data_IF_674779595741
#
_entry.id   IF_674779595741
#
_cell.length_a   1.000
_cell.length_b   1.000
_cell.length_c   1.000
_cell.angle_alpha   90.00
_cell.angle_beta   90.00
_cell.angle_gamma   90.00
#
_symmetry.space_group_name_H-M   'P 1'
#
loop_
_entity.id
_entity.type
_entity.pdbx_description
1 polymer ?
#
# COMPACT_ATOMS: atom_id res chain seq x y z
N UNK A 1 -27.16 -18.71 1.41
CA UNK A 1 -26.16 -18.26 2.24
C UNK A 1 -26.74 -16.50 3.25
N UNK A 2 -26.62 -16.99 4.69
CA UNK A 2 -26.48 -16.52 5.59
C UNK A 2 -25.60 -14.97 5.83
N UNK A 3 -24.37 -14.96 4.74
CA UNK A 3 -23.72 -14.38 5.06
C UNK A 3 -23.38 -12.50 4.99
N UNK A 4 -23.55 -11.73 5.92
CA UNK A 4 -24.04 -10.64 6.54
C UNK A 4 -23.43 -9.79 4.96
N UNK A 5 -22.22 -10.29 4.44
CA UNK A 5 -21.19 -9.46 3.38
C UNK A 5 -22.01 -9.66 2.35
N UNK A 6 -22.45 -10.83 2.02
CA UNK A 6 -23.55 -11.40 0.38
C UNK A 6 -24.61 -10.17 0.43
N UNK A 7 -25.32 -10.48 1.52
CA UNK A 7 -26.33 -9.47 1.42
C UNK A 7 -26.53 -8.09 1.64
N UNK A 8 -25.85 -7.37 1.45
CA UNK A 8 -25.56 -5.98 2.39
C UNK A 8 -25.71 -5.38 1.26
N UNK A 9 -26.29 -4.09 2.05
CA UNK A 9 -27.68 -2.50 1.56
C UNK A 9 -26.36 -1.99 1.07
N UNK A 10 -26.52 -0.56 0.44
CA UNK A 10 -25.63 0.84 0.21
C UNK A 10 -24.77 0.72 1.21
N UNK A 11 -25.15 0.76 2.61
CA UNK A 11 -24.85 1.37 3.61
C UNK A 11 -24.09 0.08 4.23
N UNK A 12 -22.66 -0.38 4.44
CA UNK A 12 -22.17 -1.21 5.59
C UNK A 12 -22.23 -1.17 6.98
N UNK A 13 -22.90 -2.17 7.28
CA UNK A 13 -23.22 -2.44 8.54
C UNK A 13 -22.11 -3.09 10.08
N UNK A 14 -21.30 -2.20 9.73
CA UNK A 14 -19.83 -2.85 10.58
C UNK A 14 -20.61 -3.74 11.96
N UNK A 15 -21.28 -3.31 12.38
CA UNK A 15 -21.85 -4.25 13.37
C UNK A 15 -22.90 -5.59 12.72
N UNK A 16 -22.52 -6.11 12.14
CA UNK A 16 -23.10 -7.32 11.43
C UNK A 16 -22.18 -8.03 10.82
N UNK A 17 -21.06 -8.05 10.72
CA UNK A 17 -19.73 -9.06 10.47
C UNK A 17 -18.93 -9.27 11.18
N UNK A 18 -18.17 -10.64 11.60
CA UNK A 18 -17.36 -11.00 11.69
C UNK A 18 -15.99 -11.24 10.39
N UNK A 19 -14.56 -11.20 11.17
CA UNK A 19 -13.83 -12.02 10.35
C UNK A 19 -13.83 -12.98 9.58
N UNK A 20 -14.43 -13.98 10.45
CA UNK A 20 -14.39 -15.23 9.37
C UNK A 20 -15.58 -15.12 8.46
N UNK A 21 -16.34 -14.34 8.34
CA UNK A 21 -17.33 -13.92 7.24
C UNK A 21 -16.67 -13.50 5.90
N UNK A 22 -15.43 -12.98 6.02
CA UNK A 22 -14.57 -12.67 4.86
C UNK A 22 -14.22 -13.48 3.79
N UNK A 23 -13.89 -14.53 4.16
CA UNK A 23 -13.01 -15.54 3.28
C UNK A 23 -14.07 -15.89 2.43
N UNK A 24 -15.47 -16.62 3.47
CA UNK A 24 -16.53 -16.97 2.68
C UNK A 24 -17.13 -16.31 1.44
N UNK A 25 -17.21 -14.69 1.88
CA UNK A 25 -18.03 -13.78 1.31
C UNK A 25 -17.28 -13.37 -0.25
N UNK A 26 -15.57 -13.56 -0.13
CA UNK A 26 -15.01 -12.96 -1.12
C UNK A 26 -14.92 -14.20 -1.86
N UNK A 27 -14.84 -15.74 -1.54
CA UNK A 27 -15.12 -16.90 -2.54
C UNK A 27 -16.22 -17.19 -3.43
N UNK A 28 -17.46 -16.77 -2.52
CA UNK A 28 -18.87 -16.31 -3.37
C UNK A 28 -18.44 -15.35 -4.40
N UNK A 29 -18.06 -14.17 -3.67
CA UNK A 29 -18.29 -13.03 -4.79
C UNK A 29 -17.28 -12.93 -5.97
N UNK A 30 -16.46 -14.20 -5.81
CA UNK A 30 -15.63 -14.51 -7.19
C UNK A 30 -15.92 -15.48 -7.78
N UNK A 31 -16.40 -16.17 -7.32
CA UNK A 31 -17.37 -17.53 -8.14
C UNK A 31 -18.30 -16.56 -9.18
N UNK A 32 -19.40 -15.67 -9.08
CA UNK A 32 -19.78 -15.11 -8.83
C UNK A 32 -19.68 -14.26 -10.32
N UNK A 33 -18.58 -13.76 -9.71
CA UNK A 33 -17.85 -12.32 -10.91
C UNK A 33 -17.26 -12.98 -11.94
N UNK A 34 -16.75 -14.65 -11.89
CA UNK A 34 -16.09 -15.69 -12.64
C UNK A 34 -17.52 -15.96 -13.45
N UNK A 35 -18.07 -16.39 -13.47
CA UNK A 35 -19.90 -16.19 -14.20
C UNK A 35 -19.93 -15.57 -14.73
N UNK A 36 -20.35 -14.00 -14.30
CA UNK A 36 -20.30 -12.80 -15.16
C UNK A 36 -19.43 -12.52 -16.43
N UNK A 37 -18.39 -13.18 -15.75
CA UNK A 37 -17.22 -13.07 -17.09
C UNK A 37 -17.13 -14.12 -18.14
N UNK A 38 -17.40 -15.32 -17.46
CA UNK A 38 -17.92 -16.23 -18.26
C UNK A 38 -18.86 -16.33 -19.54
N UNK A 39 -20.18 -15.48 -18.93
CA UNK A 39 -21.06 -14.85 -19.51
C UNK A 39 -21.00 -13.97 -20.95
N UNK A 40 -20.12 -13.03 -20.43
CA UNK A 40 -19.10 -12.20 -21.62
C UNK A 40 -18.63 -12.31 -22.43
N UNK A 41 -17.45 -13.68 -22.09
CA UNK A 41 -17.44 -14.14 -23.21
C UNK A 41 -17.97 -15.09 -23.79
N UNK A 42 -19.05 -15.67 -23.67
CA UNK A 42 -19.77 -16.60 -24.23
C UNK A 42 -20.52 -15.67 -24.92
N UNK A 43 -20.77 -14.77 -24.47
CA UNK A 43 -22.15 -13.96 -25.14
C UNK A 43 -21.39 -13.81 -27.44
N UNK A 44 -22.41 -15.01 -28.03
CA UNK A 44 -22.21 -14.69 -29.52
C UNK A 44 -22.63 -13.31 -30.19
N UNK A 45 -23.47 -12.35 -29.44
CA UNK A 45 -23.76 -10.83 -29.78
C UNK A 45 -22.52 -10.69 -30.41
N UNK A 46 -22.74 -9.13 -31.64
CA UNK A 46 -20.96 -8.23 -31.45
C UNK A 46 -21.09 -7.91 -30.26
N UNK A 47 -19.61 -7.58 -29.95
CA UNK A 47 -19.24 -7.04 -28.85
C UNK A 47 -19.69 -5.43 -29.03
N UNK A 48 -20.06 -4.95 -28.00
CA UNK A 48 -20.24 -3.65 -27.92
C UNK A 48 -19.77 -3.13 -25.98
N UNK A 49 -19.83 -1.62 -26.00
CA UNK A 49 -20.32 -0.94 -24.99
C UNK A 49 -20.79 -2.13 -23.81
N UNK A 50 -21.94 -2.09 -23.29
CA UNK A 50 -23.42 -2.59 -22.61
C UNK A 50 -22.59 -4.17 -22.35
N UNK A 51 -22.28 -5.19 -23.49
CA UNK A 51 -22.43 -6.44 -23.26
C UNK A 51 -21.33 -6.80 -23.26
N UNK A 52 -19.77 -5.65 -23.05
CA UNK A 52 -18.92 -6.61 -22.64
C UNK A 52 -17.84 -5.20 -22.19
N UNK A 53 -17.59 -4.18 -22.38
CA UNK A 53 -17.01 -2.67 -21.17
C UNK A 53 -18.13 -2.75 -19.68
N UNK A 54 -19.57 -2.76 -19.68
CA UNK A 54 -20.11 -2.34 -18.94
C UNK A 54 -20.53 -3.25 -17.97
N UNK A 55 -20.45 -4.63 -18.77
CA UNK A 55 -20.25 -5.95 -17.85
C UNK A 55 -20.07 -6.43 -17.11
N UNK A 56 -18.09 -6.06 -17.53
CA UNK A 56 -17.12 -6.19 -17.18
C UNK A 56 -17.03 -5.19 -16.10
N UNK A 57 -17.17 -3.92 -16.07
CA UNK A 57 -16.67 -3.01 -14.74
C UNK A 57 -17.66 -3.65 -13.67
N UNK A 58 -19.19 -4.08 -14.27
CA UNK A 58 -20.18 -4.73 -13.05
C UNK A 58 -20.00 -6.13 -12.25
N UNK A 59 -19.32 -6.69 -13.14
CA UNK A 59 -18.60 -7.85 -12.94
C UNK A 59 -17.69 -8.34 -11.84
N UNK A 60 -17.35 -7.71 -10.68
CA UNK A 60 -17.03 -7.82 -9.78
C UNK A 60 -16.74 -7.02 -8.74
N UNK A 61 -18.22 -5.79 -8.76
CA UNK A 61 -18.52 -5.14 -8.06
C UNK A 61 -18.43 -5.29 -6.59
N UNK A 62 -19.71 -6.54 -6.55
CA UNK A 62 -19.46 -7.04 -5.01
C UNK A 62 -18.00 -7.92 -4.17
N UNK A 63 -17.66 -8.45 -5.12
CA UNK A 63 -16.27 -8.27 -4.79
C UNK A 63 -15.28 -7.50 -4.06
N UNK A 64 -15.00 -6.65 -4.82
CA UNK A 64 -14.09 -4.80 -5.14
C UNK A 64 -14.87 -4.19 -3.29
N UNK A 65 -16.54 -4.77 -2.90
CA UNK A 65 -17.24 -3.73 -1.86
C UNK A 65 -16.85 -4.48 -0.93
N UNK A 66 -16.85 -5.83 -0.34
CA UNK A 66 -16.25 -6.89 0.32
C UNK A 66 -14.99 -6.70 0.70
N UNK A 67 -13.89 -6.81 -0.19
CA UNK A 67 -12.41 -6.68 -0.04
C UNK A 67 -11.89 -5.63 0.17
N UNK A 68 -12.80 -3.92 -0.63
CA UNK A 68 -12.64 -2.94 0.44
C UNK A 68 -12.53 -2.51 1.73
N UNK A 69 -13.89 -3.13 2.10
CA UNK A 69 -14.52 -3.49 3.70
C UNK A 69 -13.25 -3.93 4.68
N UNK A 70 -12.39 -5.48 3.63
CA UNK A 70 -11.22 -5.59 4.62
C UNK A 70 -10.53 -4.83 4.85
N UNK A 71 -9.75 -4.52 4.11
CA UNK A 71 -8.32 -4.01 4.22
C UNK A 71 -9.07 -2.85 4.58
N UNK A 72 -9.72 -1.89 4.72
CA UNK A 72 -9.98 -0.43 5.85
C UNK A 72 -9.84 -0.90 7.02
N UNK A 73 -10.39 -1.97 7.53
CA UNK A 73 -10.40 -2.91 8.63
C UNK A 73 -9.07 -3.45 8.73
N UNK A 74 -8.49 -4.27 8.32
CA UNK A 74 -7.24 -4.18 7.94
C UNK A 74 -6.28 -3.03 8.09
N UNK A 75 -6.60 -2.20 7.61
CA UNK A 75 -5.66 -0.57 8.50
C UNK A 75 -5.67 0.09 9.27
N UNK A 76 -7.10 -0.07 10.03
CA UNK A 76 -7.59 0.42 11.55
C UNK A 76 -7.42 -0.63 12.57
N UNK A 77 -7.68 -1.38 12.67
CA UNK A 77 -7.84 -2.46 13.62
C UNK A 77 -6.47 -4.03 12.86
N UNK A 78 -5.25 -3.42 12.68
CA UNK A 78 -4.72 -4.68 12.30
C UNK A 78 -3.97 -5.49 13.92
N UNK A 79 -5.37 -6.28 14.38
CA UNK A 79 -4.55 -7.39 15.28
C UNK A 79 -4.04 -8.38 14.58
N UNK A 80 -3.35 -9.84 14.86
CA UNK A 80 -2.83 -10.63 14.65
C UNK A 80 -3.51 -11.63 13.16
N UNK A 81 -4.98 -11.96 13.58
CA UNK A 81 -5.78 -12.57 12.75
C UNK A 81 -6.17 -11.82 12.00
N UNK A 82 -6.04 -10.86 11.70
CA UNK A 82 -6.59 -10.34 10.25
C UNK A 82 -5.35 -9.90 9.73
N UNK A 83 -3.78 -9.84 10.26
CA UNK A 83 -2.75 -9.67 9.28
C UNK A 83 -3.34 -11.15 8.63
N UNK A 84 -2.67 -12.41 8.88
CA UNK A 84 -3.25 -13.80 8.93
C UNK A 84 -3.75 -13.50 7.11
N UNK A 85 -5.53 -13.52 7.89
CA UNK A 85 -6.35 -13.36 6.63
C UNK A 85 -5.53 -12.51 5.43
N UNK A 86 -5.24 -11.36 5.51
CA UNK A 86 -4.18 -10.58 4.39
C UNK A 86 -3.26 -11.19 3.77
N UNK A 87 -2.72 -12.77 4.35
CA UNK A 87 -1.59 -13.28 3.27
C UNK A 87 -2.39 -14.34 2.96
N UNK A 88 -3.68 -14.68 3.18
CA UNK A 88 -4.20 -15.21 1.83
C UNK A 88 -5.30 -14.89 1.10
N UNK A 89 -5.94 -13.89 1.87
CA UNK A 89 -6.80 -12.97 0.51
C UNK A 89 -5.81 -12.06 -0.45
N UNK A 90 -4.69 -11.26 -0.18
CA UNK A 90 -4.12 -11.16 -1.55
C UNK A 90 -3.67 -11.76 -2.60
N UNK A 91 -3.07 -13.42 -2.56
CA UNK A 91 -2.80 -13.84 -3.76
C UNK A 91 -3.80 -14.28 -4.37
N UNK A 92 -4.98 -14.55 -3.77
CA UNK A 92 -6.40 -14.99 -3.98
C UNK A 92 -6.65 -13.53 -5.21
N UNK A 93 -6.44 -12.63 -4.45
CA UNK A 93 -7.10 -11.75 -5.17
C UNK A 93 -5.90 -10.88 -6.10
N UNK A 94 -5.22 -11.56 -6.51
CA UNK A 94 -4.08 -11.45 -7.53
C UNK A 94 -4.42 -12.31 -8.58
N UNK A 95 -4.46 -13.38 -8.38
CA UNK A 95 -4.50 -14.76 -9.33
C UNK A 95 -6.18 -14.14 -10.17
N UNK A 96 -7.30 -13.91 -9.14
CA UNK A 96 -8.50 -13.59 -9.87
C UNK A 96 -7.86 -12.82 -10.86
N UNK A 97 -7.61 -11.20 -10.56
CA UNK A 97 -7.12 -10.25 -11.39
C UNK A 97 -6.59 -11.16 -13.04
N UNK A 98 -5.57 -11.83 -12.09
CA UNK A 98 -4.81 -12.24 -13.58
C UNK A 98 -5.67 -13.26 -14.05
N UNK A 99 -6.59 -14.14 -13.88
CA UNK A 99 -7.55 -14.88 -14.98
C UNK A 99 -8.62 -14.18 -15.83
N UNK A 100 -8.82 -12.27 -15.10
CA UNK A 100 -9.38 -11.63 -16.11
C UNK A 100 -8.42 -11.06 -17.30
N UNK A 101 -7.71 -10.64 -16.73
CA UNK A 101 -6.57 -8.95 -17.15
C UNK A 101 -5.89 -10.24 -18.37
N UNK A 102 -5.45 -11.50 -18.41
CA UNK A 102 -4.73 -12.24 -19.36
C UNK A 102 -5.51 -13.59 -19.53
N UNK A 103 -6.35 -13.17 -20.24
CA UNK A 103 -8.06 -13.88 -20.93
C UNK A 103 -7.90 -13.17 -22.10
N UNK A 104 -7.30 -14.40 -23.32
CA UNK A 104 -7.29 -13.90 -24.48
C UNK A 104 -9.24 -13.41 -24.76
N UNK A 105 -9.75 -14.49 -24.62
CA UNK A 105 -11.23 -14.50 -25.68
C UNK A 105 -11.65 -13.15 -24.85
N UNK A 106 -11.69 -12.70 -23.45
CA UNK A 106 -12.12 -11.66 -22.84
C UNK A 106 -11.48 -10.11 -23.53
N UNK A 107 -10.08 -10.38 -23.27
CA UNK A 107 -9.67 -9.02 -24.45
C UNK A 107 -9.63 -8.63 -25.83
N UNK A 108 -9.98 -9.91 -26.70
CA UNK A 108 -10.42 -9.85 -27.92
C UNK A 108 -11.47 -8.80 -28.18
N UNK A 109 -12.48 -8.96 -27.25
CA UNK A 109 -13.75 -8.59 -26.76
C UNK A 109 -13.76 -6.84 -26.73
N UNK A 110 -12.91 -7.24 -25.50
CA UNK A 110 -12.31 -5.39 -25.25
C UNK A 110 -11.82 -4.40 -26.28
N UNK A 111 -11.19 -5.63 -27.05
CA UNK A 111 -10.30 -4.51 -27.78
C UNK A 111 -11.03 -4.40 -29.54
N UNK A 112 -12.23 -5.33 -29.67
CA UNK A 112 -13.26 -4.99 -30.78
C UNK A 112 -13.61 -3.47 -30.20
N UNK A 113 -14.24 -3.72 -28.83
CA UNK A 113 -15.16 -2.21 -28.62
C UNK A 113 -13.91 -1.37 -28.51
N UNK A 114 -12.57 -1.27 -28.41
CA UNK A 114 -12.20 -0.34 -28.26
C UNK A 114 -11.38 0.12 -29.73
N UNK A 115 -11.48 -0.81 -30.44
CA UNK A 115 -10.81 -0.15 -32.11
C UNK A 115 -12.39 -0.15 -32.82
N UNK A 116 -13.39 -0.65 -32.42
CA UNK A 116 -14.63 0.40 -33.18
C UNK A 116 -15.58 0.95 -32.34
N UNK A 117 -15.04 2.13 -31.82
CA UNK A 117 -15.65 3.15 -30.69
C UNK A 117 -15.96 3.79 -31.70
N UNK A 118 -15.61 4.60 -32.37
CA UNK A 118 -16.57 5.43 -33.20
C UNK A 118 -17.79 4.99 -33.95
N UNK A 119 -17.61 4.06 -34.67
CA UNK A 119 -18.85 3.41 -35.33
C UNK A 119 -19.68 2.67 -34.17
N UNK A 120 -19.30 2.77 -32.73
CA UNK A 120 -20.22 2.36 -32.02
C UNK A 120 -21.03 3.22 -31.48
N UNK A 121 -20.47 4.67 -32.07
CA UNK A 121 -21.01 6.14 -31.58
C UNK A 121 -20.41 6.08 -29.94
N UNK A 122 -19.44 5.69 -29.19
CA UNK A 122 -19.30 5.74 -27.81
C UNK A 122 -18.55 7.02 -27.51
N UNK A 123 -19.44 7.70 -26.96
CA UNK A 123 -18.93 9.22 -26.49
C UNK A 123 -18.71 9.46 -24.72
N UNK A 124 -18.28 11.02 -24.50
CA UNK A 124 -18.31 10.83 -22.63
C UNK A 124 -17.75 10.01 -21.78
N UNK A 125 -18.39 9.18 -20.89
CA UNK A 125 -17.95 8.42 -20.14
C UNK A 125 -17.84 6.89 -20.98
N UNK A 126 -18.49 6.58 -21.58
CA UNK A 126 -18.76 5.86 -22.10
C UNK A 126 -17.00 5.21 -22.88
N UNK A 127 -17.21 6.15 -23.47
CA UNK A 127 -15.59 5.92 -24.43
C UNK A 127 -14.56 5.78 -23.17
N UNK A 128 -14.74 6.67 -22.37
CA UNK A 128 -13.45 6.71 -21.53
C UNK A 128 -13.18 5.38 -20.29
N UNK A 129 -13.97 4.85 -20.13
CA UNK A 129 -14.20 3.86 -19.47
C UNK A 129 -13.55 2.82 -20.63
N UNK A 130 -14.12 3.00 -22.11
CA UNK A 130 -14.05 1.80 -22.92
C UNK A 130 -11.59 2.11 -22.69
N UNK A 131 -11.68 3.44 -23.35
CA UNK A 131 -9.67 3.51 -23.13
C UNK A 131 -9.49 2.86 -21.79
N UNK A 132 -10.08 3.16 -20.74
CA UNK A 132 -8.86 2.68 -19.30
C UNK A 132 -9.07 1.17 -19.36
N UNK A 133 -10.26 0.83 -19.14
CA UNK A 133 -10.76 -0.64 -19.68
C UNK A 133 -9.30 -1.14 -20.66
N UNK A 134 -9.47 -0.98 -21.80
CA UNK A 134 -8.65 -1.26 -22.94
C UNK A 134 -7.07 -1.81 -22.44
N UNK A 135 -6.76 -0.06 -21.94
CA UNK A 135 -5.23 0.09 -20.92
C UNK A 135 -4.77 -0.77 -20.16
N UNK A 136 -5.92 -0.95 -19.29
CA UNK A 136 -5.77 -1.81 -17.90
C UNK A 136 -5.42 -2.77 -18.12
N UNK A 137 -5.99 -3.85 -19.18
CA UNK A 137 -5.44 -4.73 -20.42
C UNK A 137 -3.88 -5.36 -20.76
N UNK A 138 -3.65 -3.94 -21.61
CA UNK A 138 -2.70 -3.81 -22.39
C UNK A 138 -1.12 -3.68 -20.74
N UNK A 139 -1.82 -2.52 -20.05
CA UNK A 139 -0.77 -2.26 -19.15
C UNK A 139 -0.21 -3.97 -18.33
N UNK A 140 -1.36 -4.66 -18.33
CA UNK A 140 -0.83 -5.55 -17.26
C UNK A 140 -0.88 -7.12 -18.03
N UNK A 141 -0.47 -6.98 -19.05
CA UNK A 141 0.13 -8.15 -20.18
C UNK A 141 -0.82 -8.91 -20.86
N UNK A 142 -1.86 -8.29 -21.23
CA UNK A 142 -2.82 -9.07 -22.28
C UNK A 142 -2.11 -9.45 -23.82
N UNK A 143 -1.23 -8.56 -23.87
CA UNK A 143 -0.45 -9.22 -25.22
C UNK A 143 1.00 -9.95 -25.02
N UNK A 144 0.90 -10.53 -24.11
CA UNK A 144 1.97 -11.26 -23.79
C UNK A 144 1.47 -12.53 -24.28
N UNK A 145 2.72 -13.32 -24.51
CA UNK A 145 2.80 -14.93 -25.04
C UNK A 145 2.15 -15.84 -24.03
N UNK A 146 1.64 -16.97 -23.81
CA UNK A 146 1.72 -18.04 -22.90
C UNK A 146 2.39 -17.94 -22.03
N UNK A 147 3.61 -18.01 -22.23
CA UNK A 147 5.01 -18.50 -21.41
C UNK A 147 5.01 -17.28 -20.52
N UNK A 148 5.53 -15.79 -21.07
CA UNK A 148 5.32 -14.39 -20.36
C UNK A 148 3.82 -14.27 -19.06
N UNK A 149 3.10 -14.75 -19.84
CA UNK A 149 1.72 -14.55 -19.16
C UNK A 149 1.76 -15.40 -17.97
N UNK A 150 2.56 -16.61 -18.06
CA UNK A 150 3.03 -17.84 -16.44
C UNK A 150 3.95 -16.82 -16.03
N UNK A 151 4.98 -16.35 -16.19
CA UNK A 151 5.97 -15.23 -15.54
C UNK A 151 5.25 -14.53 -14.83
N UNK A 152 4.43 -13.66 -15.62
CA UNK A 152 4.09 -12.64 -14.82
C UNK A 152 3.13 -12.89 -13.68
N UNK A 153 2.10 -14.08 -13.72
CA UNK A 153 1.36 -14.25 -13.10
C UNK A 153 2.13 -14.66 -11.60
N UNK A 154 3.23 -15.52 -11.62
CA UNK A 154 4.05 -15.85 -10.70
C UNK A 154 4.64 -14.52 -9.89
N UNK A 155 5.30 -13.79 -10.73
CA UNK A 155 5.73 -11.90 -10.07
C UNK A 155 4.78 -11.41 -9.31
N UNK A 156 3.39 -11.61 -9.95
CA UNK A 156 2.38 -10.85 -9.36
C UNK A 156 1.78 -10.94 -8.06
N UNK A 157 1.98 -12.81 -8.04
CA UNK A 157 1.48 -13.51 -6.72
C UNK A 157 2.49 -13.00 -5.64
N UNK A 158 3.55 -13.65 -6.24
CA UNK A 158 4.81 -13.22 -4.82
C UNK A 158 4.54 -11.66 -4.61
N UNK A 159 4.35 -10.73 -5.41
CA UNK A 159 4.61 -9.31 -4.99
C UNK A 159 3.00 -9.24 -4.44
N UNK A 160 1.98 -9.59 -4.23
CA UNK A 160 1.06 -9.70 -3.52
C UNK A 160 1.26 -10.20 -2.10
N UNK A 161 1.72 -11.23 -1.94
CA UNK A 161 2.13 -11.77 -0.35
C UNK A 161 3.25 -11.02 0.04
N UNK A 162 4.26 -10.30 -1.09
CA UNK A 162 5.48 -8.98 0.23
C UNK A 162 4.77 -8.44 0.60
N UNK A 163 3.92 -7.97 0.06
CA UNK A 163 3.31 -6.08 0.61
C UNK A 163 2.92 -6.61 1.92
N UNK A 164 2.03 -7.05 1.75
CA UNK A 164 1.43 -7.28 3.53
C UNK A 164 2.58 -7.58 4.45
N UNK A 165 3.40 -8.23 4.20
CA UNK A 165 4.43 -9.00 4.81
C UNK A 165 5.18 -7.84 5.53
N UNK A 166 6.13 -7.39 4.34
CA UNK A 166 6.53 -6.14 4.38
C UNK A 166 5.92 -5.26 5.60
N UNK A 167 4.65 -4.87 5.41
CA UNK A 167 4.23 -4.26 6.49
C UNK A 167 3.57 -4.71 8.22
N UNK A 168 3.69 -5.73 7.99
CA UNK A 168 3.08 -6.42 9.66
C UNK A 168 5.00 -6.45 9.87
N UNK A 169 5.74 -6.98 9.05
CA UNK A 169 7.00 -6.41 9.62
C UNK A 169 7.57 -5.37 10.33
N UNK A 170 7.14 -4.26 9.46
CA UNK A 170 7.39 -2.76 10.16
C UNK A 170 6.81 -2.47 11.38
N UNK A 171 5.31 -2.98 11.36
CA UNK A 171 4.69 -2.73 12.52
C UNK A 171 5.20 -3.37 13.69
N UNK A 172 5.09 -4.63 13.51
CA UNK A 172 5.47 -5.47 14.52
C UNK A 172 7.22 -4.78 15.02
N UNK A 173 8.20 -4.58 14.35
CA UNK A 173 9.08 -3.94 14.13
C UNK A 173 8.96 -2.29 15.53
N UNK A 174 8.08 -1.72 14.92
CA UNK A 174 7.79 -0.72 16.07
C UNK A 174 7.15 -1.03 17.02
N UNK A 175 5.81 -1.59 17.30
CA UNK A 175 5.41 -2.29 18.63
C UNK A 175 6.81 -2.99 19.35
N UNK A 176 7.56 -3.69 19.00
CA UNK A 176 8.61 -4.62 19.96
C UNK A 176 9.64 -3.45 20.70
N UNK A 177 9.59 -2.33 20.07
CA UNK A 177 10.94 -1.65 20.93
C UNK A 177 9.97 -0.83 22.38
N UNK A 178 10.61 -1.29 22.89
CA UNK A 178 10.47 -0.46 24.50
C UNK A 178 12.09 -0.10 25.13
N UNK A 179 12.18 0.97 25.01
CA UNK A 179 13.35 1.82 26.09
C UNK A 179 12.69 2.19 27.70
N UNK A 180 12.84 1.60 28.37
CA UNK A 180 12.53 1.75 30.03
C UNK A 180 13.33 2.78 30.33
N UNK A 181 13.26 3.70 31.02
CA UNK A 181 13.72 5.03 31.76
C UNK A 181 13.15 5.27 32.97
N UNK A 182 14.36 4.77 33.87
CA UNK A 182 13.59 5.11 35.54
C UNK A 182 14.15 6.73 36.08
N UNK A 183 14.93 7.51 35.63
CA UNK A 183 15.53 8.98 35.81
C UNK A 183 14.59 9.63 35.39
N UNK A 184 14.02 10.55 36.47
CA UNK A 184 13.20 12.14 36.32
C UNK A 184 14.18 13.34 35.40
N UNK A 185 15.46 13.15 35.18
CA UNK A 185 16.19 13.89 34.93
C UNK A 185 16.26 13.66 33.32
N UNK A 186 15.86 12.58 33.03
CA UNK A 186 16.29 12.10 31.40
C UNK A 186 15.23 12.62 30.60
N UNK A 187 14.05 12.34 31.50
CA UNK A 187 12.44 12.76 30.99
C UNK A 187 11.83 14.31 31.42
N UNK A 188 13.02 15.30 31.33
CA UNK A 188 12.72 16.58 31.16
C UNK A 188 12.43 17.03 29.82
N UNK A 189 11.50 18.36 29.88
CA UNK A 189 11.19 18.65 28.76
C UNK A 189 9.48 17.79 27.65
N UNK A 190 9.63 16.64 28.39
CA UNK A 190 8.67 16.16 27.93
C UNK A 190 7.08 16.17 28.56
N UNK A 191 6.48 16.68 27.19
CA UNK A 191 4.84 16.70 27.79
C UNK A 191 4.23 15.74 28.93
N UNK A 192 3.60 16.33 29.86
CA UNK A 192 2.59 15.54 30.89
C UNK A 192 2.00 14.10 30.06
N UNK A 193 1.15 14.25 29.25
CA UNK A 193 0.29 13.49 28.41
C UNK A 193 1.12 12.45 28.10
N UNK A 194 2.33 12.14 27.71
CA UNK A 194 3.35 11.80 26.63
C UNK A 194 3.88 10.79 28.49
N UNK A 195 4.37 11.68 29.35
CA UNK A 195 4.60 10.82 30.51
C UNK A 195 3.82 9.81 31.56
N UNK A 196 2.26 10.62 30.91
CA UNK A 196 1.17 9.43 31.68
C UNK A 196 1.39 8.30 30.89
N UNK A 197 1.09 8.26 29.21
CA UNK A 197 1.00 7.17 28.10
C UNK A 197 2.41 6.14 28.94
N UNK A 198 3.49 6.33 28.52
CA UNK A 198 4.44 6.14 28.84
C UNK A 198 5.28 5.26 30.81
N UNK A 199 4.04 5.42 31.62
CA UNK A 199 4.36 5.35 32.54
C UNK A 199 2.96 4.31 33.15
N UNK A 200 1.99 4.78 32.31
CA UNK A 200 1.08 3.37 32.04
C UNK A 200 1.95 2.38 31.15
N UNK A 201 2.39 2.19 30.40
CA UNK A 201 3.34 1.31 29.78
C UNK A 201 4.33 0.71 30.15
N UNK A 202 4.80 1.65 31.56
CA UNK A 202 5.51 0.86 32.37
C UNK A 202 4.97 -0.22 33.43
N UNK A 203 3.28 0.39 34.19
CA UNK A 203 2.66 -0.67 35.03
C UNK A 203 2.29 -2.15 34.02
N UNK A 204 2.00 -1.32 32.70
CA UNK A 204 1.52 -2.56 31.72
C UNK A 204 2.85 -3.89 32.20
N UNK A 205 3.94 -3.25 32.04
CA UNK A 205 5.11 -4.25 32.22
C UNK A 205 5.52 -4.48 33.18
N UNK A 206 5.18 -4.39 34.36
CA UNK A 206 5.26 -4.58 36.10
C UNK A 206 6.86 -3.69 36.23
N UNK A 207 6.87 -2.41 35.33
CA UNK A 207 8.14 -1.56 35.72
C UNK A 207 7.65 -0.61 36.01
N UNK A 208 8.52 0.33 37.25
CA UNK A 208 8.59 1.82 37.71
C UNK A 208 9.17 2.58 37.10
N UNK A 209 8.60 3.74 36.49
CA UNK A 209 9.21 5.27 35.80
C UNK A 209 8.34 4.87 34.43
N UNK A 210 9.04 5.04 33.35
CA UNK A 210 8.51 5.07 32.09
C UNK A 210 9.10 4.50 31.10
N UNK A 211 8.12 3.61 29.55
CA UNK A 211 8.48 2.90 28.73
C UNK A 211 8.18 4.12 27.89
N UNK A 212 8.74 4.19 26.75
CA UNK A 212 8.80 4.94 25.26
C UNK A 212 9.10 3.97 24.20
N UNK A 213 8.05 4.20 23.54
CA UNK A 213 7.86 2.95 21.88
C UNK A 213 7.76 4.12 21.18
N UNK A 214 7.90 3.88 19.81
CA UNK A 214 8.08 4.08 18.62
C UNK A 214 6.78 4.99 17.90
N UNK A 215 5.64 4.47 18.36
CA UNK A 215 4.76 4.85 17.87
C UNK A 215 4.62 6.51 17.44
N UNK A 216 3.63 7.42 17.03
CA UNK A 216 3.89 8.91 16.56
C UNK A 216 3.57 9.56 17.84
N UNK A 217 2.23 9.25 18.57
CA UNK A 217 1.83 9.88 19.41
C UNK A 217 2.82 9.96 20.60
N UNK A 218 4.16 8.71 20.78
CA UNK A 218 5.21 9.20 21.89
C UNK A 218 6.34 9.88 21.58
N UNK A 219 6.97 9.03 19.86
CA UNK A 219 8.19 9.06 19.09
C UNK A 219 8.14 11.26 19.18
N UNK A 220 7.26 11.43 18.71
CA UNK A 220 7.03 12.62 17.93
C UNK A 220 7.63 13.68 19.23
N UNK A 221 6.87 13.49 20.45
CA UNK A 221 6.89 14.76 21.33
C UNK A 221 8.33 14.32 21.88
N UNK A 222 8.89 13.80 21.89
CA UNK A 222 9.91 13.14 22.80
C UNK A 222 10.92 13.81 21.72
N UNK A 223 10.97 13.73 20.33
CA UNK A 223 12.35 14.34 19.50
C UNK A 223 11.81 15.64 19.61
N UNK A 224 10.75 16.00 19.47
CA UNK A 224 10.59 17.60 19.71
C UNK A 224 10.92 18.58 21.26
N UNK A 225 10.49 17.68 22.43
CA UNK A 225 10.47 18.45 23.82
C UNK A 225 11.51 17.78 24.53
N UNK A 226 11.89 16.77 24.61
CA UNK A 226 12.99 15.56 25.26
C UNK A 226 13.79 17.13 25.83
N UNK A 227 14.28 16.86 26.76
CA UNK A 227 15.85 17.89 26.71
C UNK A 227 17.40 16.38 26.85
N UNK A 228 16.84 15.96 27.26
CA UNK A 228 17.92 14.74 26.92
C UNK A 228 18.33 14.42 25.87
N UNK A 229 19.63 14.71 25.55
CA UNK A 229 20.28 14.25 24.42
C UNK A 229 20.59 13.09 24.11
N UNK A 230 20.83 11.99 24.86
CA UNK A 230 21.10 10.45 24.60
C UNK A 230 19.56 10.13 24.84
N UNK A 231 18.38 10.24 25.43
CA UNK A 231 17.11 9.49 24.84
C UNK A 231 17.01 9.83 23.77
N UNK A 232 16.92 11.24 22.85
CA UNK A 232 16.55 11.97 21.44
C UNK A 232 17.41 10.67 20.59
N UNK A 233 18.91 10.70 20.90
CA UNK A 233 19.72 9.83 20.66
C UNK A 233 19.41 8.54 20.17
N UNK A 234 18.88 7.78 21.23
CA UNK A 234 18.01 6.47 21.31
C UNK A 234 16.88 6.55 20.60
N UNK A 235 16.08 6.57 20.68
CA UNK A 235 14.73 6.87 20.04
C UNK A 235 15.07 7.10 18.35
N UNK A 236 15.74 8.29 18.23
CA UNK A 236 16.09 8.20 16.97
C UNK A 236 17.37 7.11 16.21
N UNK A 237 17.55 6.79 16.69
CA UNK A 237 18.84 5.22 16.01
C UNK A 237 17.33 4.49 16.13
N UNK A 238 16.44 3.80 17.08
CA UNK A 238 15.26 3.16 16.90
C UNK A 238 14.55 3.19 16.24
N UNK A 239 13.81 4.47 15.85
CA UNK A 239 12.94 4.46 14.82
C UNK A 239 13.40 4.62 13.73
N UNK A 240 14.95 4.96 12.50
CA UNK A 240 15.19 5.18 11.80
C UNK A 240 15.57 3.53 11.60
N UNK A 241 15.92 2.94 12.20
CA UNK A 241 16.26 1.20 12.27
C UNK A 241 15.13 0.39 12.23
N UNK A 242 14.08 0.97 12.33
CA UNK A 242 12.91 -0.21 12.24
C UNK A 242 12.64 -0.91 11.21
N UNK A 243 13.10 -2.13 10.86
CA UNK A 243 13.28 -3.23 10.24
C UNK A 243 14.38 -3.22 9.63
N UNK A 244 15.35 -2.88 9.70
CA UNK A 244 16.40 -2.99 9.50
C UNK A 244 17.27 -4.31 9.86
N UNK A 245 16.89 -5.09 10.28
CA UNK A 245 17.30 -6.15 10.94
C UNK A 245 16.73 -7.06 11.94
N UNK A 246 17.32 -7.94 12.57
CA UNK A 246 16.98 -9.07 13.31
C UNK A 246 15.14 -10.00 12.82
N UNK A 247 14.57 -10.14 13.83
CA UNK A 247 13.29 -11.09 12.92
C UNK A 247 12.61 -10.45 12.36
N UNK A 248 12.54 -9.41 12.32
CA UNK A 248 11.06 -8.62 11.31
C UNK A 248 12.02 -8.00 10.24
N UNK A 249 12.98 -7.97 9.81
CA UNK A 249 13.89 -7.74 8.82
C UNK A 249 12.91 -7.26 7.57
N UNK A 250 13.03 -6.34 6.76
CA UNK A 250 12.47 -5.90 5.72
C UNK A 250 13.51 -5.88 4.15
N UNK A 251 14.90 -6.02 4.90
CA UNK A 251 16.01 -6.02 3.71
C UNK A 251 15.88 -6.85 2.66
N UNK A 252 15.26 -8.27 3.08
CA UNK A 252 15.77 -9.03 1.91
C UNK A 252 13.78 -9.03 1.13
N UNK A 253 12.96 -8.91 1.83
CA UNK A 253 11.80 -8.53 1.76
C UNK A 253 11.53 -6.99 0.41
N UNK A 254 12.13 -6.57 0.48
CA UNK A 254 12.39 -5.22 -0.33
C UNK A 254 13.52 -5.60 -1.75
N UNK A 255 14.11 -6.06 -1.04
CA UNK A 255 15.60 -6.66 -2.45
C UNK A 255 14.01 -7.22 -3.39
N UNK A 256 13.53 -8.23 -2.76
CA UNK A 256 12.84 -9.13 -3.60
C UNK A 256 11.72 -8.21 -4.51
N UNK A 257 10.92 -7.38 -3.63
CA UNK A 257 9.89 -6.59 -3.98
C UNK A 257 10.52 -5.80 -5.06
N UNK A 258 11.75 -5.08 -5.44
CA UNK A 258 12.23 -4.15 -6.00
C UNK A 258 12.99 -5.31 -7.72
N UNK A 259 13.69 -6.77 -7.10
CA UNK A 259 13.73 -7.29 -8.30
C UNK A 259 12.22 -7.77 -8.94
N UNK A 260 11.64 -8.10 -8.46
CA UNK A 260 10.55 -8.57 -8.71
C UNK A 260 9.79 -7.63 -9.63
N UNK A 261 9.50 -6.30 -9.35
CA UNK A 261 9.50 -4.63 -10.07
C UNK A 261 9.97 -4.91 -11.45
N UNK A 262 11.23 -4.80 -11.26
CA UNK A 262 12.04 -4.62 -12.32
C UNK A 262 11.96 -5.81 -13.22
N UNK A 263 11.84 -6.91 -12.88
CA UNK A 263 11.08 -8.16 -13.69
C UNK A 263 10.08 -7.82 -14.43
N UNK A 264 9.19 -7.58 -14.18
CA UNK A 264 7.44 -7.54 -14.58
C UNK A 264 7.47 -6.26 -15.27
N UNK A 265 8.76 -4.81 -15.05
CA UNK A 265 8.16 -4.14 -16.03
C UNK A 265 9.25 -4.25 -17.17
N UNK A 266 10.59 -5.39 -17.38
CA UNK A 266 11.03 -5.80 -18.29
C UNK A 266 10.16 -6.65 -19.26
N UNK A 267 9.46 -7.41 -18.69
CA UNK A 267 8.69 -8.39 -19.30
C UNK A 267 7.44 -7.89 -20.05
N UNK A 268 6.76 -6.46 -19.31
CA UNK A 268 6.04 -5.69 -20.29
C UNK A 268 6.61 -4.87 -20.94
N UNK A 269 8.29 -4.96 -21.37
CA UNK A 269 8.87 -3.98 -22.72
C UNK A 269 9.09 -2.85 -22.21
N UNK A 270 8.91 -2.54 -20.71
CA UNK A 270 9.44 -1.16 -20.11
C UNK A 270 10.74 -1.25 -19.41
N UNK A 271 11.34 0.13 -19.41
CA UNK A 271 13.10 0.03 -18.95
C UNK A 271 13.07 -0.24 -17.25
N UNK A 272 11.68 0.16 -16.65
CA UNK A 272 11.64 0.47 -15.38
C UNK A 272 10.51 0.03 -14.74
N UNK A 273 10.26 0.00 -13.12
CA UNK A 273 8.96 -0.11 -12.72
C UNK A 273 8.66 1.06 -12.22
N UNK A 274 9.64 2.12 -12.98
CA UNK A 274 9.14 3.93 -13.07
C UNK A 274 8.27 4.00 -13.96
N UNK A 275 8.93 3.28 -15.30
CA UNK A 275 7.91 3.68 -16.37
C UNK A 275 7.03 3.41 -16.50
N UNK A 276 6.77 1.81 -15.66
CA UNK A 276 5.65 1.00 -15.62
C UNK A 276 4.16 2.24 -15.11
N UNK A 277 4.97 2.50 -13.74
CA UNK A 277 4.04 2.99 -12.89
C UNK A 277 3.16 4.67 -13.75
N UNK A 278 4.14 4.75 -14.22
CA UNK A 278 4.02 5.99 -14.90
C UNK A 278 3.29 6.32 -16.49
N UNK A 279 2.92 5.42 -16.89
CA UNK A 279 2.03 4.94 -18.04
C UNK A 279 0.33 5.81 -18.07
N UNK A 280 0.22 6.13 -17.23
CA UNK A 280 -1.45 6.28 -16.45
C UNK A 280 -1.51 7.22 -15.43
N UNK A 281 -0.02 8.33 -15.73
CA UNK A 281 0.11 9.41 -14.86
C UNK A 281 0.49 10.65 -15.68
N UNK A 282 0.20 11.90 -14.79
CA UNK A 282 -0.21 12.89 -15.77
C UNK A 282 1.96 13.48 -16.21
N UNK A 283 2.26 12.87 -15.11
CA UNK A 283 3.99 13.29 -15.22
C UNK A 283 4.83 12.31 -16.48
N UNK A 284 3.75 11.11 -17.01
CA UNK A 284 4.40 10.29 -18.13
C UNK A 284 5.65 9.67 -18.11
N UNK A 285 6.75 10.26 -17.64
CA UNK A 285 8.25 9.80 -17.80
C UNK A 285 8.94 9.87 -16.57
N UNK A 286 9.80 9.17 -15.93
CA UNK A 286 10.81 9.33 -14.92
C UNK A 286 11.38 10.25 -15.02
N UNK A 287 12.05 11.14 -16.00
CA UNK A 287 13.15 11.99 -16.47
C UNK A 287 11.99 12.89 -16.06
N UNK A 288 10.89 13.46 -16.68
CA UNK A 288 10.21 14.53 -16.28
C UNK A 288 9.97 14.19 -14.30
N UNK A 289 9.60 13.30 -14.10
CA UNK A 289 9.79 14.22 -12.46
C UNK A 289 10.98 13.86 -11.93
N UNK A 290 12.19 13.55 -12.59
CA UNK A 290 13.66 13.61 -11.41
C UNK A 290 13.99 15.12 -12.40
N UNK A 291 13.73 15.47 -13.34
CA UNK A 291 13.92 16.94 -13.96
C UNK A 291 13.29 17.82 -12.77
N UNK A 292 11.96 18.04 -12.13
CA UNK A 292 10.78 18.42 -11.69
C UNK A 292 11.74 18.39 -10.04
N UNK A 293 11.97 17.11 -9.43
CA UNK A 293 12.93 17.15 -8.84
C UNK A 293 13.60 17.91 -8.00
N UNK A 294 14.30 17.45 -9.26
CA UNK A 294 16.08 18.27 -8.97
C UNK A 294 15.44 20.01 -9.22
N UNK A 295 14.98 20.56 -10.22
CA UNK A 295 14.75 21.59 -10.12
C UNK A 295 14.29 22.61 -8.72
N UNK A 296 13.12 21.57 -7.78
CA UNK A 296 12.74 21.81 -6.70
C UNK A 296 14.18 21.48 -5.20
N UNK A 297 14.53 20.50 -6.08
CA UNK A 297 16.03 20.55 -4.73
C UNK A 297 17.29 22.02 -4.95
N UNK A 298 17.13 22.34 -6.39
CA UNK A 298 18.70 23.15 -6.43
C UNK A 298 17.38 24.51 -5.94
N UNK A 299 15.96 25.20 -5.76
CA UNK A 299 15.44 26.34 -5.27
C UNK A 299 15.57 25.63 -3.84
N UNK A 300 15.41 24.56 -3.62
CA UNK A 300 14.78 24.80 -1.87
C UNK A 300 16.60 24.58 -1.30
N UNK A 301 17.51 23.74 -1.57
CA UNK A 301 18.75 23.73 -1.00
C UNK A 301 19.28 25.17 -0.20
N UNK A 302 19.46 26.00 -0.93
CA UNK A 302 19.94 27.10 -0.34
C UNK A 302 18.95 28.15 0.84
N UNK A 303 17.93 28.12 0.83
CA UNK A 303 16.82 28.24 2.04
C UNK A 303 17.35 27.20 3.31
N UNK A 304 17.47 26.26 2.66
CA UNK A 304 17.26 24.77 3.70
C UNK A 304 18.91 24.89 4.55
N UNK A 305 20.10 25.28 3.66
CA UNK A 305 21.12 25.60 4.17
C UNK A 305 20.89 26.58 5.64
N UNK A 306 20.48 27.90 4.79
CA UNK A 306 20.42 28.84 5.61
C UNK A 306 19.64 28.85 7.14
N UNK A 307 18.79 27.91 6.89
CA UNK A 307 17.89 27.35 8.19
C UNK A 307 18.82 26.08 8.77
N UNK A 308 19.79 25.48 8.47
CA UNK A 308 20.24 25.09 9.49
C UNK A 308 21.66 25.76 10.31
N UNK A 309 22.33 26.43 9.51
CA UNK A 309 22.75 27.24 10.04
C UNK A 309 22.37 28.74 11.38
N UNK A 310 21.06 28.80 10.65
CA UNK A 310 20.09 29.51 12.04
C UNK A 310 19.72 29.15 13.23
N UNK A 311 19.70 27.58 13.00
CA UNK A 311 19.53 26.48 13.94
C UNK A 311 21.09 26.22 14.74
N UNK A 312 21.64 26.14 14.18
CA UNK A 312 23.47 26.17 14.97
C UNK A 312 23.60 27.19 15.84
N UNK A 313 23.25 28.32 15.49
CA UNK A 313 23.58 29.51 16.22
C UNK A 313 22.60 29.66 17.25
N UNK A 314 21.41 29.38 16.79
CA UNK A 314 20.20 29.15 18.13
C UNK A 314 20.96 27.86 19.08
N UNK A 315 21.15 27.18 18.67
CA UNK A 315 21.36 26.15 19.41
C UNK A 315 23.27 26.62 20.27
N UNK A 316 23.90 26.97 19.49
CA UNK A 316 24.88 27.66 20.33
C UNK A 316 24.89 28.21 21.73
N UNK A 317 24.37 29.68 21.18
CA UNK A 317 23.78 31.17 21.81
C UNK A 317 23.09 30.99 22.80
N UNK A 318 21.82 29.51 23.09
CA UNK A 318 20.99 29.19 23.95
C UNK A 318 21.20 28.28 25.19
N UNK A 319 22.57 26.81 24.50
CA UNK A 319 22.68 25.80 24.89
C UNK A 319 24.31 25.15 24.52
N UNK A 320 24.93 25.90 24.07
CA UNK A 320 26.65 25.61 24.29
C UNK A 320 27.00 24.00 23.02
N UNK A 321 25.77 23.83 21.96
CA UNK A 321 25.76 22.98 21.53
C UNK A 321 26.64 23.28 20.00
N UNK A 322 27.91 23.10 19.81
CA UNK A 322 28.63 23.05 18.66
C UNK A 322 28.17 22.17 17.56
N UNK A 323 27.74 21.22 17.77
CA UNK A 323 27.46 19.62 16.76
C UNK A 323 25.92 19.35 17.37
N UNK A 324 25.57 19.90 15.59
CA UNK A 324 24.10 19.41 15.69
C UNK A 324 24.09 18.10 14.68
N UNK A 325 23.12 16.75 15.31
CA UNK A 325 23.11 15.45 14.61
C UNK A 325 21.66 15.54 14.33
N UNK A 326 21.38 14.66 13.80
CA UNK A 326 19.90 14.26 12.72
C UNK A 326 19.05 13.78 13.67
#
# INVERSE_FOLDING_TARGET
NNNPLINSTEITQFDRFELEHFMPAINHAMHISRKKVKDIMTNNSPANFGNTILALELSAQDLHRIVSIYFVLYGVHSDDVYKELAQDISPKMAEFKNDIILNETLFEKVKYVYDHASELNLDGEDLRLTQETYNKFIKNGSLLDTDQKIELREIDKELSALKPKFTQNLLNATKKYELHIGSHKQVQGIPESVLEIAAAKAKENDKDGWIFTLDAPVYTPVMTYAEDRILREKMHCAFNSRANGGEFSNKNILKRITTLRNKRANLLGLDSHAHYMLQNRMAQTPEKVNDFIEDLLNKSLPKAKKELDEIKIFAQDNNDIDQLNP
#
